data_IF_761525335069
#
_entry.id   IF_761525335069
#
_cell.length_a   1.000
_cell.length_b   1.000
_cell.length_c   1.000
_cell.angle_alpha   90.00
_cell.angle_beta   90.00
_cell.angle_gamma   90.00
#
_symmetry.space_group_name_H-M   'P 1'
#
loop_
_entity.id
_entity.type
_entity.pdbx_description
1 polymer ?
#
# COMPACT_ATOMS: atom_id res chain seq x y z
N UNK A 1 24.44 16.19 -1.04
CA UNK A 1 24.33 15.35 -0.10
C UNK A 1 23.42 14.34 -0.58
N UNK A 2 23.42 12.95 -0.01
CA UNK A 2 22.33 12.40 -0.28
C UNK A 2 21.04 12.42 -0.14
N UNK A 3 20.54 13.25 -0.90
CA UNK A 3 18.58 13.67 -1.14
C UNK A 3 17.77 12.73 -0.59
N UNK A 4 17.96 11.45 -1.54
CA UNK A 4 17.14 10.34 -1.84
C UNK A 4 17.43 9.13 -0.49
N UNK A 5 18.41 9.34 0.31
CA UNK A 5 18.72 9.34 1.75
C UNK A 5 17.46 9.92 2.61
N UNK A 6 17.13 11.18 3.08
CA UNK A 6 16.22 11.64 3.70
C UNK A 6 14.80 11.53 2.77
N UNK A 7 14.57 11.01 2.25
CA UNK A 7 13.28 10.67 1.39
C UNK A 7 12.95 9.72 1.93
N UNK A 8 13.63 8.74 1.83
CA UNK A 8 13.80 7.24 2.32
C UNK A 8 13.64 7.15 3.73
N UNK A 9 14.15 7.69 4.63
CA UNK A 9 14.06 8.28 5.69
C UNK A 9 12.36 8.29 6.20
N UNK A 10 12.13 8.82 5.82
CA UNK A 10 10.10 10.05 5.84
C UNK A 10 9.51 8.56 5.46
N UNK A 11 9.90 8.20 4.41
CA UNK A 11 9.31 6.78 3.56
C UNK A 11 9.04 5.48 4.52
N UNK A 12 10.41 5.68 5.63
CA UNK A 12 10.84 4.17 6.55
C UNK A 12 9.91 4.73 7.79
N UNK A 13 9.59 5.96 8.15
CA UNK A 13 8.43 6.32 8.94
C UNK A 13 7.20 5.96 8.58
N UNK A 14 6.68 6.31 7.39
CA UNK A 14 5.27 5.80 6.51
C UNK A 14 4.98 4.63 6.76
N UNK A 15 5.72 3.57 6.48
CA UNK A 15 5.81 2.38 6.51
C UNK A 15 5.84 1.84 7.50
N UNK A 16 6.67 1.99 8.78
CA UNK A 16 6.01 1.63 10.26
C UNK A 16 5.37 2.29 10.65
N UNK A 17 4.58 3.17 10.44
CA UNK A 17 2.76 3.70 10.38
C UNK A 17 1.90 2.86 9.82
N UNK A 18 2.23 2.80 8.79
CA UNK A 18 1.30 1.40 7.93
C UNK A 18 1.47 -0.24 8.85
N UNK A 19 2.64 -0.88 9.26
CA UNK A 19 3.24 -2.36 10.10
C UNK A 19 2.48 -1.75 11.22
N UNK A 20 2.48 -0.85 11.94
CA UNK A 20 1.98 -0.61 13.46
C UNK A 20 0.37 -0.72 12.83
N UNK A 21 -0.32 0.41 12.36
CA UNK A 21 -1.91 0.10 11.95
C UNK A 21 -2.47 -1.57 11.66
N UNK A 22 -1.63 -2.28 10.55
CA UNK A 22 -2.11 -4.02 10.55
C UNK A 22 -1.52 -4.33 11.90
N UNK A 23 -0.50 -4.47 12.83
CA UNK A 23 -0.35 -5.07 13.97
C UNK A 23 -1.49 -4.87 14.61
N UNK A 24 -1.96 -3.66 14.50
CA UNK A 24 -3.20 -3.00 16.08
C UNK A 24 -4.33 -3.45 15.27
N UNK A 25 -4.93 -3.62 14.59
CA UNK A 25 -6.32 -4.52 13.66
C UNK A 25 -5.91 -5.88 14.01
N UNK A 26 -4.63 -6.83 13.31
CA UNK A 26 -4.39 -8.32 13.58
C UNK A 26 -4.33 -8.61 15.61
N UNK A 27 -4.45 -7.54 16.48
CA UNK A 27 -4.60 -7.84 17.62
C UNK A 27 -5.95 -7.96 18.15
N UNK A 28 -6.51 -6.76 17.43
CA UNK A 28 -7.81 -6.70 18.12
C UNK A 28 -8.81 -7.38 17.32
N UNK A 29 -8.89 -7.83 16.64
CA UNK A 29 -9.15 -9.46 15.60
C UNK A 29 -8.97 -10.59 16.55
N UNK A 30 -8.02 -10.40 17.18
CA UNK A 30 -7.32 -12.24 16.98
C UNK A 30 -6.91 -12.48 16.22
N UNK A 31 -6.48 -12.59 14.96
CA UNK A 31 -5.89 -12.80 13.70
C UNK A 31 -4.45 -13.02 13.85
N UNK A 32 -3.85 -14.03 13.86
CA UNK A 32 -2.45 -14.20 13.99
C UNK A 32 -1.99 -14.38 12.75
N UNK A 33 -2.23 -14.64 11.42
CA UNK A 33 -2.07 -14.61 10.14
C UNK A 33 -2.94 -14.76 9.14
N UNK A 34 -2.53 -13.81 8.29
CA UNK A 34 -3.12 -12.98 7.25
C UNK A 34 -4.11 -11.90 7.15
N UNK A 35 -4.93 -11.94 6.37
CA UNK A 35 -5.84 -10.69 6.36
C UNK A 35 -7.51 -10.58 7.37
N UNK A 36 -7.47 -11.73 7.79
CA UNK A 36 -8.83 -11.98 8.30
C UNK A 36 -10.45 -12.63 7.27
N UNK A 37 -9.52 -12.75 6.08
CA UNK A 37 -10.58 -13.53 4.79
C UNK A 37 -11.06 -15.12 5.39
N UNK A 38 -10.07 -15.98 6.26
CA UNK A 38 -9.78 -17.28 6.49
C UNK A 38 -10.62 -17.23 7.55
N UNK A 39 -11.08 -16.55 8.90
CA UNK A 39 -11.44 -16.50 9.95
C UNK A 39 -13.05 -16.00 9.53
N UNK A 40 -13.40 -14.97 8.21
CA UNK A 40 -14.32 -14.59 7.87
C UNK A 40 -15.23 -15.70 7.38
N UNK A 41 -14.58 -16.80 6.55
CA UNK A 41 -15.03 -18.10 5.57
C UNK A 41 -15.73 -19.10 6.86
N UNK A 42 -14.83 -19.15 7.47
CA UNK A 42 -15.10 -19.62 8.93
C UNK A 42 -16.12 -19.43 9.72
N UNK A 43 -16.15 -18.31 9.95
CA UNK A 43 -17.77 -17.44 10.58
C UNK A 43 -19.00 -17.62 9.75
N UNK A 44 -18.83 -17.52 8.37
CA UNK A 44 -19.87 -17.80 7.20
C UNK A 44 -20.16 -19.40 7.41
N UNK A 45 -19.20 -20.29 7.23
CA UNK A 45 -19.79 -21.63 7.20
C UNK A 45 -20.17 -22.14 8.52
N UNK A 46 -19.95 -21.72 9.44
CA UNK A 46 -20.51 -22.02 11.02
C UNK A 46 -21.77 -21.91 11.37
N UNK A 47 -22.49 -20.49 10.49
CA UNK A 47 -23.29 -19.94 10.57
C UNK A 47 -24.61 -20.52 9.71
N UNK A 48 -23.99 -21.11 8.73
CA UNK A 48 -24.45 -21.92 7.51
C UNK A 48 -24.56 -23.21 8.30
N UNK A 49 -23.87 -23.76 8.49
CA UNK A 49 -24.46 -25.13 9.13
C UNK A 49 -25.68 -24.64 10.10
N UNK A 50 -25.22 -24.01 11.30
CA UNK A 50 -26.43 -23.63 12.13
C UNK A 50 -27.74 -23.06 11.95
N UNK A 51 -28.16 -22.04 10.80
CA UNK A 51 -29.08 -21.00 10.50
C UNK A 51 -29.33 -21.51 9.25
N UNK A 52 -28.50 -22.49 8.16
CA UNK A 52 -28.97 -23.07 7.15
C UNK A 52 -28.82 -21.60 6.15
N UNK A 53 -29.06 -21.88 4.74
CA UNK A 53 -29.20 -20.46 3.20
C UNK A 53 -29.51 -18.74 3.88
N UNK A 54 -29.98 -18.85 4.91
CA UNK A 54 -30.91 -17.63 5.34
C UNK A 54 -29.86 -16.41 6.02
N UNK A 55 -28.50 -17.12 6.28
CA UNK A 55 -27.64 -16.26 6.73
C UNK A 55 -26.66 -15.67 5.73
N UNK A 56 -27.04 -16.06 3.94
CA UNK A 56 -26.86 -15.69 3.49
C UNK A 56 -27.20 -14.05 2.94
N UNK A 57 -28.23 -13.40 3.53
CA UNK A 57 -28.84 -12.67 3.63
C UNK A 57 -27.73 -11.48 4.49
N UNK A 58 -27.21 -11.69 5.34
CA UNK A 58 -26.72 -10.96 6.22
C UNK A 58 -25.27 -10.18 5.30
N UNK A 59 -25.46 -8.86 4.61
CA UNK A 59 -24.77 -8.91 4.50
C UNK A 59 -23.27 -8.31 5.12
N UNK A 60 -23.17 -8.41 6.51
CA UNK A 60 -21.58 -8.14 7.20
C UNK A 60 -20.98 -9.46 7.02
N UNK A 61 -21.18 -11.07 6.51
CA UNK A 61 -20.84 -12.05 6.53
C UNK A 61 -20.59 -12.66 4.75
N UNK A 62 -21.88 -11.89 4.34
CA UNK A 62 -21.81 -12.32 2.76
C UNK A 62 -21.07 -11.60 2.06
N UNK A 63 -20.65 -10.54 2.31
CA UNK A 63 -19.83 -9.42 1.53
C UNK A 63 -18.36 -9.28 2.30
N UNK A 64 -17.67 -9.04 1.45
CA UNK A 64 -16.02 -8.32 1.95
C UNK A 64 -16.23 -7.27 2.50
N UNK A 65 -16.86 -6.70 2.20
CA UNK A 65 -16.38 -4.62 2.31
C UNK A 65 -17.05 -4.60 3.72
N UNK A 66 -17.96 -5.44 4.00
CA UNK A 66 -19.43 -5.20 5.39
C UNK A 66 -18.64 -6.01 6.51
N UNK A 67 -17.62 -6.66 6.25
CA UNK A 67 -17.20 -7.74 7.43
C UNK A 67 -16.09 -7.08 8.03
N UNK A 68 -16.19 -7.54 9.68
CA UNK A 68 -15.29 -7.12 10.94
C UNK A 68 -13.95 -7.16 10.50
N UNK A 69 -13.94 -8.35 9.30
CA UNK A 69 -12.06 -8.28 8.81
C UNK A 69 -11.65 -7.41 7.64
N UNK A 70 -12.61 -6.75 7.16
CA UNK A 70 -12.26 -5.56 6.20
C UNK A 70 -11.47 -4.45 6.77
N UNK A 71 -11.51 -3.90 7.82
CA UNK A 71 -10.15 -3.36 7.86
C UNK A 71 -8.93 -3.44 8.37
N UNK A 72 -8.88 -4.36 8.66
CA UNK A 72 -7.88 -5.79 8.30
C UNK A 72 -7.00 -6.08 7.09
N UNK A 73 -8.31 -6.25 6.41
CA UNK A 73 -7.58 -6.22 4.85
C UNK A 73 -7.11 -4.99 3.89
N UNK A 74 -7.74 -4.28 4.37
CA UNK A 74 -7.41 -3.01 3.68
C UNK A 74 -6.03 -2.45 4.49
N UNK A 75 -5.81 -2.48 6.13
CA UNK A 75 -4.21 -2.26 6.67
C UNK A 75 -3.50 -3.37 5.55
N UNK A 76 -3.27 -4.00 5.65
CA UNK A 76 -2.29 -5.30 4.88
C UNK A 76 -1.97 -4.78 3.38
N UNK A 77 -3.48 -4.96 2.47
CA UNK A 77 -3.22 -4.53 1.49
C UNK A 77 -2.72 -2.82 1.43
N UNK A 78 -2.62 -1.95 2.46
CA UNK A 78 -1.59 -0.65 2.33
C UNK A 78 -0.25 -0.69 2.44
N UNK A 79 -0.33 -2.26 3.13
CA UNK A 79 1.11 -2.42 3.75
C UNK A 79 1.71 -2.87 2.13
N UNK A 80 1.40 -3.79 1.51
CA UNK A 80 1.76 -4.62 0.39
C UNK A 80 2.27 -3.58 -0.73
N UNK A 81 0.82 -3.15 -0.94
CA UNK A 81 1.62 -2.13 -1.88
C UNK A 81 2.55 -0.97 -1.75
N UNK A 82 2.55 -0.79 -0.52
CA UNK A 82 3.87 0.29 -0.19
C UNK A 82 4.92 -0.69 -0.41
N UNK A 83 5.67 -1.84 0.25
CA UNK A 83 6.55 -2.06 0.31
C UNK A 83 6.68 -3.04 -1.06
N UNK A 84 5.75 -3.42 -1.67
CA UNK A 84 6.24 -3.78 -3.46
C UNK A 84 6.74 -2.77 -4.32
N UNK A 85 6.65 -1.08 -3.99
CA UNK A 85 7.20 -0.35 -5.07
C UNK A 85 7.65 0.52 -4.37
N UNK A 86 7.84 0.90 -2.86
CA UNK A 86 8.57 2.24 -2.33
C UNK A 86 9.84 1.62 -2.84
N UNK A 87 10.50 0.37 -2.22
CA UNK A 87 11.97 0.50 -1.87
C UNK A 87 12.53 0.10 -3.62
N UNK A 88 11.73 -0.20 -4.45
CA UNK A 88 11.96 0.28 -5.99
C UNK A 88 12.17 1.69 -6.42
N UNK A 89 11.80 2.39 -5.80
CA UNK A 89 11.78 3.96 -6.47
C UNK A 89 12.79 4.28 -5.54
N UNK A 90 13.03 3.76 -4.59
CA UNK A 90 14.16 4.97 -3.82
C UNK A 90 15.67 3.88 -4.32
N UNK A 91 15.89 2.90 -4.47
CA UNK A 91 16.94 2.43 -5.05
C UNK A 91 17.02 2.82 -6.04
N UNK A 92 15.92 2.90 -7.24
CA UNK A 92 16.31 3.62 -8.85
C UNK A 92 16.64 4.81 -8.90
N UNK A 93 16.11 5.49 -7.91
CA UNK A 93 15.97 6.91 -7.53
C UNK A 93 17.56 7.30 -7.13
N UNK A 94 17.91 6.53 -6.26
CA UNK A 94 19.44 6.59 -5.86
C UNK A 94 20.35 6.44 -6.32
N UNK A 95 20.25 5.08 -7.61
CA UNK A 95 20.89 4.60 -8.22
C UNK A 95 21.20 5.73 -9.63
N UNK A 96 20.22 6.59 -9.58
CA UNK A 96 20.27 7.71 -10.56
C UNK A 96 20.83 9.21 -10.42
N UNK A 97 20.56 9.29 -9.24
CA UNK A 97 21.12 10.18 -7.93
C UNK A 97 22.81 9.98 -8.08
N UNK A 98 23.01 9.14 -7.54
CA UNK A 98 24.61 8.32 -7.85
C UNK A 98 25.38 8.52 -9.56
N UNK A 99 24.23 7.70 -10.11
CA UNK A 99 24.76 8.39 -11.65
C UNK A 99 24.93 9.74 -12.20
N UNK A 100 24.58 11.29 -10.79
CA UNK A 100 24.80 12.28 -11.58
C UNK A 100 23.56 13.07 -11.77
N UNK A 101 22.67 12.34 -12.00
CA UNK A 101 21.23 13.06 -11.66
C UNK A 101 20.85 14.23 -10.92
N UNK A 102 20.34 15.19 -11.69
CA UNK A 102 20.69 16.52 -10.37
C UNK A 102 19.54 16.77 -9.63
N UNK A 103 19.97 17.59 -8.57
CA UNK A 103 19.46 16.98 -7.38
C UNK A 103 17.82 17.58 -7.63
N UNK A 104 17.61 18.68 -8.61
CA UNK A 104 16.50 19.08 -8.51
C UNK A 104 15.44 18.21 -8.87
N UNK A 105 15.67 17.70 -10.11
CA UNK A 105 14.54 16.15 -10.16
C UNK A 105 14.80 15.48 -9.10
N UNK A 106 15.45 14.97 -8.25
CA UNK A 106 15.67 14.04 -7.45
C UNK A 106 14.57 14.21 -6.08
N UNK A 107 14.83 15.98 -5.83
CA UNK A 107 14.18 16.02 -5.05
C UNK A 107 12.50 16.31 -5.77
N UNK A 108 12.23 16.91 -6.99
CA UNK A 108 10.98 16.75 -7.63
C UNK A 108 9.83 15.64 -7.76
N UNK A 109 11.29 14.46 -8.18
CA UNK A 109 10.34 13.24 -8.03
C UNK A 109 9.82 12.54 -7.14
N UNK A 110 11.02 12.49 -5.92
CA UNK A 110 10.92 11.59 -4.50
C UNK A 110 9.74 12.58 -3.66
N UNK A 111 9.93 14.12 -3.76
CA UNK A 111 8.30 14.75 -2.85
C UNK A 111 7.05 14.60 -3.63
N UNK A 112 6.81 14.64 -4.86
CA UNK A 112 5.90 14.02 -5.48
C UNK A 112 5.56 12.94 -5.09
N UNK A 113 6.42 11.80 -5.21
CA UNK A 113 6.14 10.09 -5.04
C UNK A 113 5.30 10.09 -3.62
N UNK A 114 5.87 10.69 -2.22
CA UNK A 114 5.59 10.76 -1.44
C UNK A 114 4.58 11.35 -1.15
N UNK A 115 4.29 12.55 -1.58
CA UNK A 115 2.52 13.54 -1.56
C UNK A 115 1.75 12.23 -2.53
N UNK A 116 1.85 11.89 -3.09
CA UNK A 116 0.96 10.43 -4.45
C UNK A 116 0.77 9.44 -3.45
N UNK A 117 1.66 8.78 -2.56
CA UNK A 117 1.43 7.88 -0.96
C UNK A 117 0.75 8.17 0.07
N UNK A 118 0.96 9.08 0.28
CA UNK A 118 0.49 9.54 1.03
C UNK A 118 -0.86 10.08 1.07
N UNK A 119 -1.41 10.73 0.05
CA UNK A 119 -2.95 11.03 -0.74
C UNK A 119 -3.79 9.26 -0.93
N UNK A 120 -2.59 8.91 -1.32
CA UNK A 120 -2.84 7.19 -1.41
C UNK A 120 -3.38 6.67 -0.31
N UNK A 121 -2.76 6.75 0.83
CA UNK A 121 -3.37 5.89 2.52
C UNK A 121 -4.31 6.55 2.57
N UNK A 122 -4.32 8.09 2.50
CA UNK A 122 -5.76 8.77 2.98
C UNK A 122 -6.62 8.43 2.71
N UNK A 123 -6.73 8.12 1.31
CA UNK A 123 -8.20 7.59 0.51
C UNK A 123 -8.58 6.27 0.92
N UNK A 124 -7.78 5.32 0.67
CA UNK A 124 -8.22 4.11 1.55
C UNK A 124 -8.03 3.85 2.54
N UNK A 125 -7.78 4.59 3.68
CA UNK A 125 -8.86 4.10 4.95
C UNK A 125 -10.12 5.35 5.08
N UNK A 126 -10.07 6.28 4.14
CA UNK A 126 -11.38 7.02 4.46
C UNK A 126 -12.41 6.66 3.20
N UNK A 127 -12.18 6.04 2.26
CA UNK A 127 -13.37 5.67 1.47
C UNK A 127 -14.46 4.63 1.84
N UNK A 128 -15.45 4.73 1.79
CA UNK A 128 -15.81 3.32 2.22
C UNK A 128 -16.08 2.23 1.45
N UNK A 129 -15.24 2.16 0.05
CA UNK A 129 -14.95 0.78 -0.56
C UNK A 129 -13.77 0.73 -1.31
N UNK A 130 -12.81 1.55 -0.28
CA UNK A 130 -11.53 1.27 -1.38
C UNK A 130 -11.39 2.13 -2.30
N UNK A 131 -11.85 2.58 -3.13
CA UNK A 131 -11.90 2.78 -5.09
C UNK A 131 -11.84 4.06 -5.31
N UNK A 132 -10.79 5.01 -4.63
CA UNK A 132 -11.04 6.15 -4.92
C UNK A 132 -10.57 6.25 -5.96
N UNK A 133 -10.79 7.43 -6.74
CA UNK A 133 -9.38 7.75 -7.94
C UNK A 133 -7.92 8.24 -7.75
N UNK A 134 -7.94 8.58 -6.54
CA UNK A 134 -6.38 9.10 -5.88
C UNK A 134 -5.03 7.46 -6.18
N UNK A 135 -6.36 6.32 -6.02
CA UNK A 135 -5.49 5.01 -5.86
C UNK A 135 -5.13 4.62 -7.55
N UNK A 136 -5.55 5.12 -8.48
CA UNK A 136 -5.23 4.67 -9.80
C UNK A 136 -4.03 5.87 -10.19
N UNK A 137 -4.50 7.27 -9.70
CA UNK A 137 -3.45 8.03 -10.29
C UNK A 137 -2.11 7.83 -9.28
N UNK A 138 -2.06 7.83 -8.10
CA UNK A 138 -0.61 7.07 -7.38
C UNK A 138 -0.04 6.15 -8.18
N UNK A 139 -0.95 5.24 -8.12
CA UNK A 139 -0.41 3.73 -8.98
C UNK A 139 0.82 3.88 -10.25
N UNK A 140 -0.28 4.88 -10.94
CA UNK A 140 0.07 5.42 -12.30
C UNK A 140 0.99 6.03 -12.33
N UNK A 141 1.35 7.10 -11.65
CA UNK A 141 2.34 7.75 -11.22
C UNK A 141 3.50 7.18 -11.05
N UNK A 142 3.25 6.47 -10.01
CA UNK A 142 4.38 5.57 -9.53
C UNK A 142 4.75 4.79 -10.86
N UNK A 143 4.01 3.26 -11.49
CA UNK A 143 4.98 2.84 -12.58
C UNK A 143 5.66 4.08 -13.32
N UNK A 144 5.23 5.42 -14.09
CA UNK A 144 5.60 6.39 -14.64
C UNK A 144 7.06 6.60 -14.36
N UNK A 145 6.89 6.76 -13.14
CA UNK A 145 8.47 7.17 -12.19
C UNK A 145 9.57 6.20 -12.22
N UNK A 146 9.04 4.91 -11.94
CA UNK A 146 9.72 3.95 -11.96
C UNK A 146 10.38 3.46 -12.92
N UNK A 147 9.53 3.48 -14.27
CA UNK A 147 9.75 3.49 -15.91
C UNK A 147 11.01 4.39 -16.51
N UNK A 148 10.56 5.65 -15.94
CA UNK A 148 11.38 6.64 -16.44
C UNK A 148 12.51 6.83 -15.87
N UNK A 149 12.88 6.63 -14.23
CA UNK A 149 13.67 6.74 -13.89
C UNK A 149 14.94 5.34 -14.37
N UNK A 150 14.07 4.35 -14.52
CA UNK A 150 14.83 3.00 -15.47
C UNK A 150 15.81 3.39 -16.31
N UNK A 151 14.50 3.84 -17.36
CA UNK A 151 15.36 4.55 -18.47
C UNK A 151 16.18 5.22 -18.67
N UNK A 152 16.51 6.05 -17.55
CA UNK A 152 17.78 7.06 -17.48
C UNK A 152 18.79 6.26 -17.05
N UNK A 153 18.86 5.57 -15.64
CA UNK A 153 19.69 4.94 -15.87
C UNK A 153 20.43 3.95 -16.76
N UNK A 154 19.64 3.33 -17.76
CA UNK A 154 20.15 2.04 -18.66
C UNK A 154 20.47 2.83 -19.68
N UNK A 155 19.98 4.37 -20.12
CA UNK A 155 20.50 5.14 -20.86
C UNK A 155 22.34 5.84 -20.50
N UNK A 156 22.24 6.14 -19.08
CA UNK A 156 23.49 6.52 -18.31
C UNK A 156 24.52 5.76 -18.78
N UNK A 157 24.24 4.29 -18.37
CA UNK A 157 24.96 3.03 -17.75
C UNK A 157 25.66 2.62 -19.11
N UNK A 158 25.01 2.87 -20.20
CA UNK A 158 25.23 1.52 -21.83
C UNK A 158 25.40 2.59 -22.64
N UNK A 159 25.18 4.16 -22.79
CA UNK A 159 25.07 4.61 -23.52
C UNK A 159 26.16 6.16 -22.84
#
# INVERSE_FOLDING_TARGET
MLVTAGYASLAGLMGLGLVLNVARYRSKLMVSLGDGTYEQTLELLQKYTDKGPTVLDDKSLSTPFNSKYFKLTQAVRAHANFIETAPWVFLLVGLAEYNGLDSFYVHTSLSLFLVMRAAHVSDMICTKKAYGPARAFSTLGTMVLILGVSTWNILKVWF
#
